data_IF_337762590288
#
_entry.id   IF_337762590288
#
_cell.length_a   1.000
_cell.length_b   1.000
_cell.length_c   1.000
_cell.angle_alpha   90.00
_cell.angle_beta   90.00
_cell.angle_gamma   90.00
#
_symmetry.space_group_name_H-M   'P 1'
#
loop_
_entity.id
_entity.type
_entity.pdbx_description
1 polymer ?
#
# COMPACT_ATOMS: atom_id res chain seq x y z
N UNK A 1 -15.91 -7.49 28.81
CA UNK A 1 -16.84 -6.09 28.73
C UNK A 1 -18.01 -6.15 28.14
N UNK A 2 -18.94 -5.50 28.05
CA UNK A 2 -20.47 -5.78 26.85
C UNK A 2 -19.81 -4.96 25.74
N UNK A 3 -19.92 -6.27 24.91
CA UNK A 3 -19.50 -5.30 23.30
C UNK A 3 -20.42 -3.76 22.80
N UNK A 4 -19.76 -2.92 22.75
CA UNK A 4 -20.44 -1.83 22.48
C UNK A 4 -20.80 -1.85 21.26
N UNK A 5 -22.04 -1.65 21.13
CA UNK A 5 -22.88 -1.84 20.19
C UNK A 5 -22.43 -0.49 19.61
N UNK A 6 -22.47 -0.17 18.10
CA UNK A 6 -22.18 1.03 17.69
C UNK A 6 -23.21 1.13 16.25
N UNK A 7 -24.15 1.41 16.03
CA UNK A 7 -24.67 1.56 14.86
C UNK A 7 -24.49 2.68 13.37
N UNK A 8 -24.31 2.46 12.21
CA UNK A 8 -23.63 3.44 11.02
C UNK A 8 -24.89 3.05 10.54
N UNK A 9 -25.14 4.19 9.69
CA UNK A 9 -26.24 3.81 8.59
C UNK A 9 -25.53 4.02 7.48
N UNK A 10 -25.41 3.12 6.34
CA UNK A 10 -24.98 3.02 4.96
C UNK A 10 -25.75 2.61 3.81
N UNK A 11 -25.22 3.21 2.69
CA UNK A 11 -26.13 3.30 1.41
C UNK A 11 -26.39 1.81 0.87
N UNK A 12 -27.71 1.13 0.88
CA UNK A 12 -28.34 -0.10 0.69
C UNK A 12 -27.39 -0.87 0.32
N UNK A 13 -27.26 -0.21 -1.41
CA UNK A 13 -26.13 -0.68 -2.59
C UNK A 13 -25.24 -1.20 -2.01
N UNK A 14 -23.78 -0.72 -1.45
CA UNK A 14 -23.28 -0.43 -0.76
C UNK A 14 -23.08 -1.78 -0.18
N UNK A 15 -24.16 -1.46 1.17
CA UNK A 15 -24.35 -2.73 1.95
C UNK A 15 -24.24 -4.40 1.48
N UNK A 16 -25.37 -4.18 0.11
CA UNK A 16 -25.18 -5.70 -0.63
C UNK A 16 -24.44 -6.00 -1.33
N UNK A 17 -23.30 -4.85 -1.58
CA UNK A 17 -21.99 -5.38 -2.95
C UNK A 17 -21.06 -6.04 -1.74
N UNK A 18 -21.14 -4.77 -0.38
CA UNK A 18 -19.85 -5.53 0.24
C UNK A 18 -20.34 -7.18 1.11
N UNK A 19 -21.29 -7.03 1.26
CA UNK A 19 -21.72 -8.88 1.87
C UNK A 19 -21.12 -9.66 0.74
N UNK A 20 -21.54 -9.36 -0.64
CA UNK A 20 -20.86 -10.30 -1.34
C UNK A 20 -20.12 -10.34 -1.78
N UNK A 21 -18.89 -9.17 -1.84
CA UNK A 21 -17.68 -9.56 -1.23
C UNK A 21 -17.01 -10.56 -0.40
N UNK A 22 -17.49 -10.10 0.94
CA UNK A 22 -17.34 -10.52 1.98
C UNK A 22 -17.36 -12.67 2.00
N UNK A 23 -18.42 -12.92 1.26
CA UNK A 23 -19.00 -14.60 1.09
C UNK A 23 -17.81 -14.57 -0.32
N UNK A 24 -17.26 -13.94 -1.73
CA UNK A 24 -16.53 -13.86 -2.37
C UNK A 24 -14.94 -14.45 -1.26
N UNK A 25 -14.42 -13.54 -0.52
CA UNK A 25 -13.33 -13.41 0.46
C UNK A 25 -13.49 -14.44 1.30
N UNK A 26 -14.41 -15.27 1.54
CA UNK A 26 -14.86 -16.12 2.44
C UNK A 26 -14.74 -15.61 4.14
N UNK A 27 -14.87 -13.92 4.25
CA UNK A 27 -14.11 -13.92 6.09
C UNK A 27 -16.31 -13.12 6.13
N UNK A 28 -15.91 -12.87 7.27
CA UNK A 28 -17.39 -12.21 8.03
C UNK A 28 -17.05 -11.14 7.53
N UNK A 29 -18.67 -10.11 7.36
CA UNK A 29 -18.59 -8.75 6.84
C UNK A 29 -18.34 -7.89 7.82
N UNK A 30 -18.14 -8.41 9.34
CA UNK A 30 -17.41 -7.34 10.22
C UNK A 30 -16.21 -7.37 10.28
N UNK A 31 -15.50 -8.71 9.53
CA UNK A 31 -13.53 -8.73 9.84
C UNK A 31 -13.24 -7.73 8.55
N UNK A 32 -14.02 -8.10 7.41
CA UNK A 32 -14.16 -7.02 6.44
C UNK A 32 -14.20 -5.36 6.63
N UNK A 33 -15.11 -5.28 7.70
CA UNK A 33 -15.93 -3.36 8.15
C UNK A 33 -14.25 -3.49 9.08
N UNK A 34 -13.31 -4.25 9.78
CA UNK A 34 -12.46 -4.10 10.88
C UNK A 34 -11.08 -3.99 9.84
N UNK A 35 -11.15 -4.78 9.06
CA UNK A 35 -10.01 -4.57 8.60
C UNK A 35 -9.63 -3.34 7.06
N UNK A 36 -10.89 -3.18 6.40
CA UNK A 36 -10.59 -1.30 5.51
C UNK A 36 -10.42 -0.68 6.93
N UNK A 37 -11.21 -0.63 8.02
CA UNK A 37 -11.13 0.84 9.30
C UNK A 37 -9.59 0.81 9.31
N UNK A 38 -9.19 -0.59 9.83
CA UNK A 38 -7.83 -0.52 10.28
C UNK A 38 -6.79 0.10 9.06
N UNK A 39 -7.10 -0.08 7.90
CA UNK A 39 -6.18 -0.17 7.16
C UNK A 39 -6.16 1.03 6.58
N UNK A 40 -7.27 2.05 6.59
CA UNK A 40 -7.31 3.69 6.60
C UNK A 40 -6.75 4.53 7.58
N UNK A 41 -7.17 3.76 9.05
CA UNK A 41 -6.46 4.46 9.95
C UNK A 41 -5.22 3.87 10.12
N UNK A 42 -4.47 3.16 9.96
CA UNK A 42 -3.03 2.83 10.06
C UNK A 42 -2.42 3.74 8.89
N UNK A 43 -3.01 3.46 7.63
CA UNK A 43 -2.19 4.35 6.48
C UNK A 43 -2.20 5.62 6.42
N UNK A 44 -3.12 6.41 7.30
CA UNK A 44 -3.49 7.94 7.73
C UNK A 44 -2.33 8.14 8.80
N UNK A 45 -2.05 7.23 10.21
CA UNK A 45 -0.67 6.87 10.98
C UNK A 45 0.18 6.89 10.03
N UNK A 46 0.52 6.49 9.20
CA UNK A 46 1.68 6.57 8.08
C UNK A 46 2.14 7.60 7.72
N UNK A 47 0.77 8.03 6.97
CA UNK A 47 0.98 9.51 5.99
C UNK A 47 1.04 10.41 7.18
N UNK A 48 0.90 10.75 8.22
CA UNK A 48 1.09 11.66 9.37
C UNK A 48 2.50 11.53 9.34
N UNK A 49 3.12 10.58 9.56
CA UNK A 49 4.54 10.17 10.88
C UNK A 49 5.66 10.11 9.11
N UNK A 50 4.94 9.87 7.51
CA UNK A 50 5.53 10.57 6.62
C UNK A 50 5.11 12.01 5.94
N UNK A 51 5.14 12.83 7.17
CA UNK A 51 5.66 14.20 6.86
C UNK A 51 7.05 13.84 5.83
N UNK A 52 6.79 13.18 4.35
CA UNK A 52 7.68 13.29 3.69
C UNK A 52 8.59 14.73 3.41
N UNK A 53 9.88 14.81 4.93
CA UNK A 53 10.36 16.06 4.40
C UNK A 53 11.66 15.27 3.94
N UNK A 54 11.05 16.15 2.40
CA UNK A 54 12.49 15.91 1.30
C UNK A 54 13.40 16.07 1.97
N UNK A 55 14.53 16.13 2.03
CA UNK A 55 16.31 15.82 2.18
C UNK A 55 16.57 17.07 1.02
N UNK A 56 16.12 18.32 0.93
CA UNK A 56 16.28 18.52 0.04
C UNK A 56 17.98 19.07 -0.28
N UNK A 57 18.78 19.07 0.95
CA UNK A 57 20.34 18.84 0.45
C UNK A 57 20.68 17.22 -0.76
N UNK A 58 20.29 16.38 0.20
CA UNK A 58 20.20 14.75 -0.90
C UNK A 58 20.00 14.58 -2.06
N UNK A 59 18.24 15.63 -2.02
CA UNK A 59 17.95 15.66 -3.18
C UNK A 59 18.38 16.46 -5.03
N UNK A 60 19.51 17.37 -4.00
CA UNK A 60 20.57 18.29 -4.91
C UNK A 60 21.37 17.70 -5.06
N UNK A 61 22.30 16.53 -4.32
CA UNK A 61 23.15 16.00 -4.63
C UNK A 61 23.18 14.81 -6.03
N UNK A 62 21.78 14.24 -5.49
CA UNK A 62 21.29 13.34 -6.65
C UNK A 62 21.18 14.34 -8.00
N UNK A 63 20.34 14.81 -8.34
CA UNK A 63 20.39 15.79 -9.27
C UNK A 63 21.96 15.90 -9.88
N UNK A 64 22.63 16.67 -9.21
CA UNK A 64 23.69 17.13 -10.00
C UNK A 64 24.52 16.03 -10.08
N UNK A 65 24.54 14.79 -9.87
CA UNK A 65 25.06 13.64 -10.00
C UNK A 65 24.69 13.02 -11.57
N UNK A 66 23.13 13.44 -11.97
CA UNK A 66 22.15 13.23 -13.02
C UNK A 66 22.63 13.81 -13.92
N UNK A 67 23.04 15.61 -13.85
CA UNK A 67 23.97 16.23 -14.60
C UNK A 67 24.73 15.72 -15.50
N UNK A 68 25.60 15.22 -14.45
CA UNK A 68 27.03 14.61 -14.77
C UNK A 68 26.88 13.24 -15.23
N UNK A 69 26.20 12.75 -15.75
CA UNK A 69 25.54 11.58 -16.64
C UNK A 69 25.69 10.27 -15.22
N UNK A 70 25.88 10.32 -14.16
CA UNK A 70 25.96 9.09 -13.53
C UNK A 70 24.47 8.93 -12.91
N UNK A 71 24.04 7.06 -12.47
CA UNK A 71 23.01 7.23 -12.16
C UNK A 71 23.02 6.92 -10.69
N UNK A 72 22.82 7.72 -9.99
CA UNK A 72 22.51 7.82 -8.24
C UNK A 72 21.55 6.02 -7.63
N UNK A 73 20.83 6.08 -8.70
CA UNK A 73 20.06 4.90 -8.26
C UNK A 73 20.41 3.30 -9.18
N UNK A 74 21.21 3.08 -8.94
CA UNK A 74 21.12 1.40 -9.76
C UNK A 74 20.85 0.10 -8.71
N UNK A 75 19.55 -0.35 -9.06
CA UNK A 75 19.15 -1.87 -8.49
C UNK A 75 20.23 -2.88 -8.60
N UNK A 76 21.35 -2.81 -7.82
CA UNK A 76 22.72 -4.65 -8.21
C UNK A 76 21.77 -5.57 -7.95
N UNK A 77 21.89 -6.09 -8.35
CA UNK A 77 21.39 -7.63 -8.52
C UNK A 77 21.93 -8.64 -9.60
N UNK A 78 22.43 -9.86 -8.65
CA UNK A 78 23.18 -10.79 -9.27
C UNK A 78 22.75 -11.48 -10.68
N UNK A 79 21.38 -11.94 -10.76
CA UNK A 79 20.74 -11.65 -12.17
C UNK A 79 20.32 -10.69 -13.16
N UNK A 80 20.30 -10.60 -14.42
CA UNK A 80 20.20 -9.23 -15.07
C UNK A 80 18.80 -9.26 -15.04
N UNK A 81 18.40 -8.01 -15.71
CA UNK A 81 16.74 -7.61 -15.85
C UNK A 81 16.38 -8.57 -16.39
N UNK A 82 16.84 -9.63 -17.77
CA UNK A 82 15.86 -10.40 -18.19
C UNK A 82 15.82 -11.77 -17.56
N UNK A 83 16.65 -11.99 -16.96
CA UNK A 83 16.72 -13.29 -16.37
C UNK A 83 15.79 -13.55 -15.36
N UNK A 84 15.47 -12.28 -14.32
CA UNK A 84 14.13 -12.11 -13.36
C UNK A 84 12.94 -11.98 -13.84
N UNK A 85 13.19 -11.29 -15.22
CA UNK A 85 12.11 -11.87 -16.19
C UNK A 85 11.34 -13.24 -16.42
N UNK A 86 12.26 -13.83 -16.92
CA UNK A 86 12.46 -15.38 -17.41
C UNK A 86 11.99 -16.43 -16.19
N UNK A 87 12.48 -16.52 -14.97
CA UNK A 87 12.18 -16.95 -13.95
C UNK A 87 10.72 -16.45 -13.54
N UNK A 88 10.51 -15.27 -13.25
CA UNK A 88 8.95 -15.13 -13.48
C UNK A 88 8.02 -15.69 -13.82
N UNK A 89 8.42 -15.79 -15.02
CA UNK A 89 7.52 -16.44 -16.31
C UNK A 89 7.38 -18.18 -16.44
N UNK A 90 8.88 -18.91 -15.35
CA UNK A 90 8.84 -20.27 -15.55
C UNK A 90 9.78 -20.68 -17.00
N UNK A 91 10.55 -19.45 -17.49
CA UNK A 91 11.19 -20.33 -18.24
C UNK A 91 12.55 -20.17 -17.64
#
# INVERSE_FOLDING_TARGET
MKDKVTSIRIREDLWKAAKILAVEEGVTLRALIEELLESVVQGARLAKRFELGIQEDVLKVFKSKREKGEIPFIIVHEKTAVELVREGRGE
#
